data_IF_673486642937
#
_entry.id   IF_673486642937
#
_cell.length_a   1.000
_cell.length_b   1.000
_cell.length_c   1.000
_cell.angle_alpha   90.00
_cell.angle_beta   90.00
_cell.angle_gamma   90.00
#
_symmetry.space_group_name_H-M   'P 1'
#
loop_
_entity.id
_entity.type
_entity.pdbx_description
1 polymer ?
#
# COMPACT_ATOMS: atom_id res chain seq x y z
N UNK A 1 -18.51 -8.68 13.75
CA UNK A 1 -17.03 -8.25 14.31
C UNK A 1 -15.79 -9.31 12.99
N UNK A 2 -16.46 -10.61 13.25
CA UNK A 2 -15.13 -11.61 12.52
C UNK A 2 -14.52 -10.37 11.43
N UNK A 3 -15.17 -10.17 10.37
CA UNK A 3 -15.32 -9.59 9.66
C UNK A 3 -14.14 -8.33 9.46
N UNK A 4 -14.51 -7.60 10.05
CA UNK A 4 -13.96 -6.21 10.52
C UNK A 4 -12.71 -6.76 11.32
N UNK A 5 -12.45 -7.50 11.74
CA UNK A 5 -10.58 -8.08 12.66
C UNK A 5 -10.42 -8.52 11.22
N UNK A 6 -10.59 -9.26 10.34
CA UNK A 6 -10.12 -10.15 9.01
C UNK A 6 -9.52 -8.74 8.41
N UNK A 7 -10.72 -8.10 8.07
CA UNK A 7 -10.08 -6.84 7.00
C UNK A 7 -9.19 -6.27 7.67
N UNK A 8 -8.93 -5.73 9.03
CA UNK A 8 -8.05 -4.98 9.81
C UNK A 8 -6.80 -5.75 9.62
N UNK A 9 -6.76 -6.87 10.07
CA UNK A 9 -5.48 -7.88 10.13
C UNK A 9 -4.83 -7.86 8.37
N UNK A 10 -5.62 -8.04 7.55
CA UNK A 10 -5.05 -8.57 6.26
C UNK A 10 -4.75 -6.54 5.40
N UNK A 11 -5.49 -5.70 5.94
CA UNK A 11 -5.48 -4.14 5.72
C UNK A 11 -3.67 -3.73 6.44
N UNK A 12 -3.60 -4.28 7.71
CA UNK A 12 -2.41 -3.42 8.47
C UNK A 12 -1.60 -4.68 8.05
N UNK A 13 -1.42 -6.06 7.80
CA UNK A 13 -0.69 -6.90 7.43
C UNK A 13 0.13 -6.82 5.90
N UNK A 14 -0.67 -6.48 5.36
CA UNK A 14 -0.35 -5.38 3.87
C UNK A 14 0.25 -4.56 4.02
N UNK A 15 -0.13 -3.76 4.63
CA UNK A 15 0.55 -2.26 4.28
C UNK A 15 2.02 -2.51 5.97
N UNK A 16 1.81 -3.00 6.22
CA UNK A 16 3.27 -3.47 6.95
C UNK A 16 4.39 -3.96 6.28
N UNK A 17 4.07 -5.20 5.68
CA UNK A 17 4.93 -5.80 4.35
C UNK A 17 5.27 -4.85 3.50
N UNK A 18 4.36 -4.13 2.91
CA UNK A 18 4.67 -2.62 1.91
C UNK A 18 5.74 -1.78 2.68
N UNK A 19 5.46 -1.60 4.13
CA UNK A 19 6.39 -0.68 4.56
C UNK A 19 8.21 -1.59 4.61
N UNK A 20 8.22 -2.98 5.14
CA UNK A 20 9.56 -3.31 5.57
C UNK A 20 9.61 -3.22 3.88
N UNK A 21 9.35 -3.48 2.81
CA UNK A 21 10.40 -3.77 1.26
C UNK A 21 10.28 -2.37 1.30
N UNK A 22 9.06 -1.53 1.16
CA UNK A 22 9.71 0.08 0.94
C UNK A 22 10.92 0.67 1.75
N UNK A 23 10.94 0.51 3.15
CA UNK A 23 11.84 0.72 4.08
C UNK A 23 13.31 0.08 3.58
N UNK A 24 13.65 -1.21 3.41
CA UNK A 24 14.50 -2.54 3.07
C UNK A 24 14.98 -1.30 1.54
N UNK A 25 14.50 -0.91 0.48
CA UNK A 25 15.04 -0.19 -0.45
C UNK A 25 15.85 1.35 -0.07
N UNK A 26 16.26 1.34 1.17
CA UNK A 26 16.94 2.25 1.72
C UNK A 26 16.99 3.89 0.45
N UNK A 27 16.00 4.34 0.16
CA UNK A 27 15.90 5.77 -0.64
C UNK A 27 16.12 6.69 0.14
N UNK A 28 15.69 6.40 1.49
CA UNK A 28 15.61 7.37 2.44
C UNK A 28 17.13 8.83 2.54
N UNK A 29 18.34 8.12 1.75
CA UNK A 29 19.66 9.03 1.51
C UNK A 29 19.67 9.35 0.24
N UNK A 30 18.87 8.87 -0.92
CA UNK A 30 19.60 9.36 -2.02
C UNK A 30 18.68 10.49 -2.54
N UNK A 31 19.14 12.01 -3.00
CA UNK A 31 18.83 12.73 -3.58
C UNK A 31 18.15 12.30 -5.56
N UNK A 32 17.24 12.72 -5.90
CA UNK A 32 17.27 12.78 -7.68
C UNK A 32 18.44 13.66 -7.87
N UNK A 33 18.85 14.56 -7.63
CA UNK A 33 19.88 15.52 -7.73
C UNK A 33 21.61 14.52 -8.07
N UNK A 34 21.73 13.51 -6.95
CA UNK A 34 23.36 12.78 -6.97
C UNK A 34 22.82 11.75 -7.96
N UNK A 35 22.32 11.48 -8.22
CA UNK A 35 21.90 10.19 -9.83
C UNK A 35 22.87 10.10 -10.50
N UNK A 36 23.21 10.95 -11.17
CA UNK A 36 24.25 11.65 -12.04
C UNK A 36 25.45 11.07 -11.62
N UNK A 37 25.79 11.41 -10.51
CA UNK A 37 27.06 11.52 -9.63
C UNK A 37 27.05 9.86 -9.81
N UNK A 38 26.17 9.15 -8.68
CA UNK A 38 26.09 7.50 -8.91
C UNK A 38 26.01 6.88 -10.14
N UNK A 39 26.06 7.36 -11.18
CA UNK A 39 26.18 6.92 -12.20
C UNK A 39 27.32 6.94 -13.00
N UNK A 40 28.32 7.35 -12.52
CA UNK A 40 29.58 8.04 -12.47
C UNK A 40 30.79 7.38 -11.85
N UNK A 41 30.63 7.76 -10.91
CA UNK A 41 31.24 7.08 -9.31
C UNK A 41 30.42 5.69 -8.77
N UNK A 42 31.11 5.22 -8.57
CA UNK A 42 30.84 3.76 -7.93
C UNK A 42 31.42 3.67 -6.72
N UNK A 43 31.96 4.28 -6.35
CA UNK A 43 32.20 3.96 -4.67
C UNK A 43 31.15 4.89 -3.75
N UNK A 44 30.39 5.33 -4.81
CA UNK A 44 28.91 5.98 -3.54
C UNK A 44 28.03 4.70 -4.03
N UNK A 45 27.88 4.13 -4.78
CA UNK A 45 26.52 2.26 -4.66
C UNK A 45 26.71 2.40 -3.36
N UNK A 46 25.47 2.63 -2.41
CA UNK A 46 25.68 1.80 -1.24
C UNK A 46 24.21 1.47 -1.01
N UNK A 47 24.30 -0.10 -0.53
CA UNK A 47 23.04 -0.72 -0.32
C UNK A 47 22.19 -1.27 -1.57
N UNK A 48 21.03 -1.42 -1.26
CA UNK A 48 20.13 -2.07 -2.84
C UNK A 48 20.04 -1.30 -3.88
N UNK A 49 20.01 0.16 -3.52
CA UNK A 49 19.75 1.09 -4.76
C UNK A 49 20.90 1.29 -5.26
N UNK A 50 22.32 1.49 -4.56
CA UNK A 50 23.43 1.34 -5.27
C UNK A 50 23.35 0.14 -6.42
N UNK A 51 23.05 -1.18 -6.16
CA UNK A 51 23.40 -2.20 -6.58
C UNK A 51 22.59 -2.48 -8.05
N UNK A 52 20.96 -2.06 -7.65
CA UNK A 52 20.58 -1.19 -9.11
C UNK A 52 21.11 -0.41 -9.62
N UNK A 53 21.52 0.96 -9.58
CA UNK A 53 22.16 1.98 -10.36
C UNK A 53 23.77 1.32 -10.81
N UNK A 54 24.00 0.10 -10.28
CA UNK A 54 25.32 -0.80 -10.58
C UNK A 54 24.74 -1.21 -11.92
N UNK A 55 23.86 -2.28 -11.71
CA UNK A 55 23.36 -3.42 -13.15
C UNK A 55 22.98 -2.11 -13.92
N UNK A 56 21.99 -1.38 -13.72
CA UNK A 56 21.62 -0.57 -15.07
C UNK A 56 22.76 0.55 -15.73
N UNK A 57 23.98 0.73 -14.55
CA UNK A 57 25.50 1.54 -15.58
C UNK A 57 26.36 0.46 -15.90
N UNK A 58 26.11 -0.66 -15.83
CA UNK A 58 26.94 -1.63 -16.80
C UNK A 58 25.84 -2.08 -18.02
N UNK A 59 24.37 -1.53 -18.09
CA UNK A 59 23.83 -1.99 -19.41
C UNK A 59 24.64 -1.20 -20.80
N UNK A 60 25.14 -1.84 -21.66
CA UNK A 60 25.57 -1.55 -22.64
C UNK A 60 24.98 -0.86 -23.82
N UNK A 61 23.52 -1.25 -23.91
CA UNK A 61 22.50 -1.10 -25.15
C UNK A 61 21.40 -0.69 -24.57
N UNK A 62 20.55 0.16 -25.50
CA UNK A 62 19.33 0.40 -25.26
C UNK A 62 18.06 -0.37 -25.12
N UNK A 63 18.34 -1.86 -25.54
CA UNK A 63 17.35 -2.91 -25.35
C UNK A 63 18.20 -4.12 -24.23
N UNK A 64 19.08 -3.53 -23.60
CA UNK A 64 19.48 -3.73 -22.25
C UNK A 64 18.90 -3.06 -21.15
N UNK A 65 18.95 -1.83 -21.02
CA UNK A 65 18.56 -1.25 -20.43
C UNK A 65 16.86 -1.51 -20.06
N UNK A 66 16.00 -1.11 -21.21
CA UNK A 66 14.92 -1.95 -21.60
C UNK A 66 14.57 -2.79 -20.67
N UNK A 67 15.41 -4.36 -21.28
CA UNK A 67 14.97 -5.50 -20.23
C UNK A 67 15.16 -5.73 -18.91
N UNK A 68 16.40 -4.61 -18.45
CA UNK A 68 16.68 -4.93 -17.01
C UNK A 68 15.28 -3.79 -16.41
N UNK A 69 14.68 -2.76 -16.61
CA UNK A 69 13.64 -1.56 -16.46
C UNK A 69 12.72 -2.87 -16.66
N UNK A 70 12.06 -3.66 -17.44
CA UNK A 70 11.19 -4.28 -17.49
C UNK A 70 11.44 -5.08 -16.30
N UNK A 71 12.71 -6.33 -16.16
CA UNK A 71 12.72 -7.21 -15.09
C UNK A 71 12.72 -6.50 -13.70
N UNK A 72 13.05 -4.91 -13.32
CA UNK A 72 12.76 -4.81 -12.20
C UNK A 72 11.08 -4.23 -11.72
N UNK A 73 10.32 -3.98 -12.87
CA UNK A 73 8.78 -3.48 -12.77
C UNK A 73 8.45 -4.81 -12.21
N UNK A 74 8.56 -5.93 -13.05
CA UNK A 74 8.08 -7.43 -12.96
C UNK A 74 8.47 -8.01 -11.18
N UNK A 75 9.66 -7.84 -10.94
CA UNK A 75 9.93 -8.44 -9.67
C UNK A 75 9.54 -7.53 -8.45
N UNK A 76 9.53 -6.19 -8.78
CA UNK A 76 9.66 -5.37 -7.42
C UNK A 76 8.33 -4.49 -7.39
N UNK A 77 8.33 -3.64 -8.82
CA UNK A 77 6.80 -2.79 -8.84
C UNK A 77 5.37 -2.81 -8.96
N UNK A 78 5.25 -4.22 -9.62
CA UNK A 78 3.65 -5.09 -9.85
C UNK A 78 3.53 -5.72 -8.86
N UNK A 79 3.99 -6.44 -7.71
CA UNK A 79 4.08 -6.78 -6.38
C UNK A 79 3.33 -5.61 -5.95
N UNK A 80 4.44 -4.94 -5.33
CA UNK A 80 4.22 -3.37 -4.14
C UNK A 80 2.61 -2.72 -5.16
N UNK A 81 2.73 -2.50 -6.07
CA UNK A 81 1.10 -2.00 -6.72
C UNK A 81 0.32 -2.19 -6.48
N UNK A 82 0.07 -4.13 -6.46
CA UNK A 82 -1.16 -5.01 -6.23
C UNK A 82 -1.35 -5.01 -4.70
N UNK A 83 -0.35 -5.04 -3.65
CA UNK A 83 -0.52 -5.46 -2.36
C UNK A 83 -1.11 -3.97 -2.05
N UNK A 84 -0.62 -2.54 -2.71
CA UNK A 84 -1.11 -1.26 -2.53
C UNK A 84 -2.22 -1.16 -2.77
N UNK A 85 -3.23 -1.30 -3.77
CA UNK A 85 -4.46 -1.57 -4.40
C UNK A 85 -5.06 -2.31 -3.38
N UNK A 86 -4.74 -3.84 -3.02
CA UNK A 86 -5.57 -4.46 -1.99
C UNK A 86 -5.66 -4.06 -0.68
N UNK A 87 -4.94 -3.22 -0.15
CA UNK A 87 -4.90 -2.49 0.66
C UNK A 87 -5.97 -1.26 0.99
N UNK A 88 -6.03 -0.61 0.08
CA UNK A 88 -6.88 0.34 -0.76
C UNK A 88 -8.13 -0.21 -0.95
N UNK A 89 -8.48 -0.98 -0.85
CA UNK A 89 -9.91 -1.90 -1.13
C UNK A 89 -10.41 -2.25 0.22
N UNK A 90 -9.31 -2.73 1.26
CA UNK A 90 -9.83 -3.03 2.38
C UNK A 90 -10.16 -1.59 3.53
N UNK A 91 -9.36 -0.94 3.30
CA UNK A 91 -9.47 0.49 3.50
C UNK A 91 -10.70 1.11 3.18
N UNK A 92 -11.54 0.56 2.15
CA UNK A 92 -12.73 1.50 1.82
C UNK A 92 -13.76 0.43 2.06
N UNK A 93 -13.24 -1.18 2.22
CA UNK A 93 -14.31 -1.88 2.80
C UNK A 93 -14.69 -2.24 4.30
N UNK A 94 -14.08 -1.16 4.98
CA UNK A 94 -14.06 -1.55 6.83
C UNK A 94 -15.13 -0.90 6.64
N UNK A 95 -15.48 0.53 6.90
CA UNK A 95 -16.55 1.48 6.87
C UNK A 95 -18.02 0.55 6.35
N UNK A 96 -18.02 0.06 5.21
CA UNK A 96 -18.99 -0.81 4.75
C UNK A 96 -19.67 -1.82 5.77
N UNK A 97 -18.26 -2.57 6.22
CA UNK A 97 -18.83 -4.09 6.91
C UNK A 97 -18.93 -3.47 8.44
N UNK A 98 -19.00 -2.36 8.75
CA UNK A 98 -19.38 -1.43 9.75
C UNK A 98 -20.87 -0.97 9.59
N UNK A 99 -20.80 -0.51 8.76
CA UNK A 99 -22.40 -0.38 8.72
C UNK A 99 -23.30 -1.38 8.07
N UNK A 100 -22.65 -2.99 7.55
CA UNK A 100 -23.32 -4.26 7.32
C UNK A 100 -23.90 -4.43 8.84
N UNK A 101 -22.78 -4.27 9.95
CA UNK A 101 -23.07 -4.52 10.82
C UNK A 101 -24.27 -3.86 11.86
N UNK A 102 -24.64 -2.99 11.14
CA UNK A 102 -26.20 -1.72 11.73
C UNK A 102 -27.24 -2.48 11.06
N UNK A 103 -26.85 -2.86 9.79
CA UNK A 103 -28.17 -3.69 9.25
C UNK A 103 -28.26 -4.67 9.90
N UNK A 104 -27.87 -5.55 10.68
CA UNK A 104 -27.68 -6.71 11.29
C UNK A 104 -28.24 -6.82 12.43
N UNK A 105 -27.70 -5.78 13.46
CA UNK A 105 -28.13 -5.10 14.65
C UNK A 105 -29.52 -4.77 14.60
N UNK A 106 -30.04 -3.65 13.68
CA UNK A 106 -31.25 -3.08 13.39
C UNK A 106 -32.37 -4.67 13.18
N UNK A 107 -31.95 -5.67 12.71
CA UNK A 107 -32.51 -6.97 12.07
C UNK A 107 -32.89 -7.35 13.36
N UNK A 108 -32.18 -8.23 14.53
CA UNK A 108 -32.15 -8.59 15.70
C UNK A 108 -33.10 -7.40 16.54
N UNK A 109 -33.14 -6.23 16.46
CA UNK A 109 -33.82 -5.35 17.40
C UNK A 109 -35.50 -5.26 16.79
N UNK A 110 -35.25 -5.59 15.73
CA UNK A 110 -37.25 -5.36 15.09
C UNK A 110 -37.17 -7.63 15.02
N UNK A 111 -36.60 -8.58 15.29
CA UNK A 111 -36.95 -9.77 15.39
C UNK A 111 -37.63 -9.43 17.04
N UNK A 112 -36.78 -9.19 18.06
CA UNK A 112 -37.11 -9.35 19.20
C UNK A 112 -38.30 -8.22 19.83
N UNK A 113 -39.04 -7.23 18.62
CA UNK A 113 -39.94 -6.36 18.77
C UNK A 113 -41.22 -7.27 18.81
N UNK A 114 -40.72 -8.70 17.44
CA UNK A 114 -41.49 -9.13 16.46
C UNK A 114 -42.78 -9.97 17.63
N UNK A 115 -41.01 -10.76 18.50
CA UNK A 115 -41.18 -11.91 19.47
C UNK A 115 -41.64 -11.52 20.78
N UNK A 116 -41.22 -10.22 21.30
CA UNK A 116 -41.39 -10.17 22.54
C UNK A 116 -42.97 -9.51 22.97
N UNK A 117 -43.66 -10.19 23.88
CA UNK A 117 -44.60 -9.70 24.75
C UNK A 117 -44.87 -8.54 25.47
N UNK A 118 -43.52 -7.78 25.16
CA UNK A 118 -42.91 -6.19 25.68
C UNK A 118 -42.56 -6.51 26.94
N UNK A 119 -42.36 -5.42 27.43
CA UNK A 119 -41.81 -5.66 29.49
C UNK A 119 -40.19 -5.24 29.34
N UNK A 120 -39.91 -5.50 29.94
CA UNK A 120 -38.31 -5.22 29.97
C UNK A 120 -36.93 -5.93 29.62
N UNK A 121 -37.61 -7.65 29.57
CA UNK A 121 -36.68 -8.32 28.87
C UNK A 121 -36.99 -7.78 27.48
N UNK A 122 -37.96 -7.52 26.65
CA UNK A 122 -38.20 -7.02 25.37
C UNK A 122 -37.22 -5.75 24.67
N UNK A 123 -37.59 -4.85 26.17
CA UNK A 123 -36.63 -3.47 26.03
C UNK A 123 -34.99 -3.90 26.18
N UNK A 124 -34.84 -4.36 27.17
CA UNK A 124 -33.09 -5.01 27.01
C UNK A 124 -32.66 -5.58 25.98
N UNK A 125 -33.57 -6.86 25.42
CA UNK A 125 -32.94 -7.21 23.88
C UNK A 125 -33.05 -5.94 22.45
N UNK A 126 -33.78 -5.17 22.56
CA UNK A 126 -33.94 -3.68 21.68
C UNK A 126 -32.31 -3.18 21.85
N UNK A 127 -32.37 -2.84 23.46
CA UNK A 127 -31.15 -2.13 23.37
C UNK A 127 -29.58 -2.69 23.64
N UNK A 128 -29.60 -3.85 23.27
CA UNK A 128 -28.64 -4.78 23.30
C UNK A 128 -28.50 -4.81 21.45
N UNK A 129 -29.74 -5.02 20.54
CA UNK A 129 -29.36 -4.60 19.73
C UNK A 129 -28.41 -3.91 18.69
N UNK A 130 -29.16 -2.38 19.13
CA UNK A 130 -28.68 -1.24 18.97
C UNK A 130 -27.49 -0.63 19.36
N UNK A 131 -27.01 -0.73 20.71
CA UNK A 131 -25.82 -0.92 20.77
C UNK A 131 -24.90 -1.78 19.80
N UNK A 132 -24.83 -2.73 19.61
CA UNK A 132 -24.15 -3.82 18.71
C UNK A 132 -24.11 -3.09 17.08
N UNK A 133 -24.98 -2.81 16.79
CA UNK A 133 -24.91 -1.86 15.45
C UNK A 133 -23.99 -0.16 15.83
N UNK A 134 -24.17 0.21 16.77
CA UNK A 134 -23.65 1.12 17.11
C UNK A 134 -21.80 0.90 17.34
N UNK A 135 -21.70 0.21 17.80
CA UNK A 135 -20.16 -0.45 18.23
C UNK A 135 -19.57 -1.10 17.25
N UNK A 136 -20.88 -1.80 16.18
CA UNK A 136 -19.69 -1.96 14.51
C UNK A 136 -19.56 -1.10 14.06
N UNK A 137 -20.23 0.41 13.73
CA UNK A 137 -19.87 1.02 12.62
C UNK A 137 -18.61 1.67 13.71
N UNK A 138 -18.68 2.27 14.98
CA UNK A 138 -17.52 2.69 15.25
C UNK A 138 -16.26 1.91 15.18
N UNK A 139 -16.07 0.47 15.60
CA UNK A 139 -15.22 -0.35 14.98
C UNK A 139 -14.87 -0.12 13.31
N UNK A 140 -15.44 -0.23 12.51
CA UNK A 140 -15.39 -0.12 11.37
C UNK A 140 -14.39 0.99 10.87
N UNK A 141 -15.03 2.24 11.26
CA UNK A 141 -14.61 3.89 11.29
C UNK A 141 -13.14 3.90 12.11
N UNK A 142 -12.98 3.12 13.32
CA UNK A 142 -11.74 3.43 13.95
C UNK A 142 -10.58 3.02 13.35
N UNK A 143 -11.45 1.77 12.57
CA UNK A 143 -9.99 0.70 11.65
C UNK A 143 -9.56 1.73 10.46
N UNK A 144 -10.72 2.15 9.90
CA UNK A 144 -10.30 2.74 8.24
C UNK A 144 -9.79 4.04 8.42
N UNK A 145 -9.96 5.02 9.24
CA UNK A 145 -9.16 5.94 9.96
C UNK A 145 -7.80 6.21 9.54
N UNK A 146 -7.16 5.62 10.48
CA UNK A 146 -5.20 5.30 10.26
C UNK A 146 -4.91 4.42 9.16
N UNK A 147 -5.38 3.46 8.81
CA UNK A 147 -5.62 2.96 7.06
C UNK A 147 -5.67 3.59 6.48
N UNK A 148 -6.59 4.86 6.35
CA UNK A 148 -5.59 5.98 5.10
C UNK A 148 -4.89 6.75 4.89
N UNK A 149 -4.73 6.79 6.40
CA UNK A 149 -3.10 7.44 7.09
C UNK A 149 -2.09 6.78 6.09
N UNK A 150 -2.41 5.75 6.89
CA UNK A 150 -1.06 4.46 6.33
C UNK A 150 -1.00 4.28 4.76
N UNK A 151 -2.27 3.76 3.90
CA UNK A 151 -2.35 3.99 2.37
C UNK A 151 -1.45 5.63 1.99
N UNK A 152 -2.29 6.48 2.34
CA UNK A 152 -1.65 7.61 1.86
C UNK A 152 0.28 7.81 1.64
N UNK A 153 0.42 7.42 3.20
CA UNK A 153 2.03 7.67 3.46
C UNK A 153 2.74 6.18 2.31
N UNK A 154 2.31 5.30 2.03
CA UNK A 154 2.82 4.29 1.65
C UNK A 154 3.25 4.39 0.36
N UNK A 155 1.56 5.08 -0.21
CA UNK A 155 1.41 5.25 -1.91
C UNK A 155 2.73 6.51 -2.22
N UNK A 156 2.41 7.48 -1.16
CA UNK A 156 3.54 8.17 -1.36
C UNK A 156 4.88 7.92 -1.41
N UNK A 157 5.60 7.01 -1.07
CA UNK A 157 7.04 6.29 -0.96
C UNK A 157 6.77 5.39 -2.03
N UNK A 158 6.17 4.67 -2.57
CA UNK A 158 6.01 3.97 -4.13
C UNK A 158 6.16 5.01 -5.01
N UNK A 159 4.89 5.56 -5.10
CA UNK A 159 5.74 7.02 -6.51
C UNK A 159 6.39 7.60 -6.10
N UNK A 160 7.59 7.78 -5.22
CA UNK A 160 8.78 8.01 -5.41
C UNK A 160 10.08 7.63 -5.92
N UNK A 161 9.99 5.91 -5.09
CA UNK A 161 10.24 5.00 -5.90
C UNK A 161 10.11 4.44 -7.60
N UNK A 162 9.08 4.67 -7.82
CA UNK A 162 9.16 4.79 -8.77
C UNK A 162 9.28 5.80 -10.17
N UNK A 163 9.26 6.87 -9.65
CA UNK A 163 9.89 8.40 -10.34
C UNK A 163 11.39 8.00 -10.46
N UNK A 164 11.90 7.72 -9.47
CA UNK A 164 13.56 7.36 -9.17
C UNK A 164 13.53 6.02 -10.35
N UNK A 165 12.95 5.11 -10.55
CA UNK A 165 13.33 4.01 -11.46
C UNK A 165 13.02 4.83 -13.08
N UNK A 166 12.28 6.25 -13.43
CA UNK A 166 12.13 6.16 -14.65
C UNK A 166 13.05 7.17 -15.15
N UNK A 167 13.51 7.64 -13.82
CA UNK A 167 14.53 8.64 -14.09
C UNK A 167 16.13 8.38 -14.13
N UNK A 168 16.07 7.16 -13.63
CA UNK A 168 17.20 6.16 -13.92
C UNK A 168 17.54 5.89 -15.13
N UNK A 169 16.27 5.53 -15.95
CA UNK A 169 16.44 5.01 -17.42
C UNK A 169 16.43 6.23 -18.23
N UNK A 170 15.82 7.30 -17.83
CA UNK A 170 16.04 8.30 -18.59
C UNK A 170 17.63 8.77 -18.74
N UNK A 171 18.32 8.63 -17.76
CA UNK A 171 19.46 9.31 -17.65
C UNK A 171 20.71 7.77 -18.53
N UNK A 172 20.37 6.53 -18.19
CA UNK A 172 21.03 5.33 -18.58
C UNK A 172 21.06 5.66 -20.51
N UNK A 173 19.63 5.72 -20.89
CA UNK A 173 19.42 6.62 -22.27
C UNK A 173 20.29 7.12 -22.53
N UNK A 174 19.97 8.34 -22.52
CA UNK A 174 20.68 9.38 -22.48
C UNK A 174 22.17 9.54 -22.37
N UNK A 175 22.89 8.35 -21.66
CA UNK A 175 24.01 8.25 -21.71
C UNK A 175 24.91 7.53 -23.19
N UNK A 176 23.71 6.17 -23.24
CA UNK A 176 24.46 5.56 -24.28
C UNK A 176 24.25 6.23 -25.44
N UNK A 177 23.20 7.10 -25.84
CA UNK A 177 23.01 7.57 -27.01
C UNK A 177 24.15 8.79 -27.09
N UNK A 178 24.36 9.37 -26.13
CA UNK A 178 25.71 10.71 -26.39
C UNK A 178 27.10 9.71 -26.93
N UNK A 179 27.20 8.72 -26.56
CA UNK A 179 28.19 7.61 -26.60
C UNK A 179 28.38 7.08 -27.88
N UNK A 180 26.99 6.49 -28.09
CA UNK A 180 27.21 6.42 -29.95
C UNK A 180 26.81 7.77 -30.83
N UNK A 181 27.09 8.70 -30.02
CA UNK A 181 27.21 10.27 -31.49
C UNK A 181 28.88 10.22 -31.51
N UNK A 182 29.38 9.97 -30.05
CA UNK A 182 31.23 10.03 -30.46
C UNK A 182 32.02 9.08 -30.42
N UNK A 183 31.68 7.79 -30.59
CA UNK A 183 31.89 6.18 -31.35
C UNK A 183 31.94 6.68 -32.92
#
# INVERSE_FOLDING_TARGET
MIAIAVTALAMFGLGLRVWLEVAAFGHRGVKLSDLPRWLEQAHLREGRVGDLVSDFAACDSLDAVQSRLASVQASQIRPLERELKLMKVCVSAAPLLGLLGTVTGMLTTFAALSEGSGGDQTMSAIAGGISEALVTTMTGLVIALPGLFFQYVLGRKFAEYRHFLDRLETMCRQRLLRRSMVA
#
